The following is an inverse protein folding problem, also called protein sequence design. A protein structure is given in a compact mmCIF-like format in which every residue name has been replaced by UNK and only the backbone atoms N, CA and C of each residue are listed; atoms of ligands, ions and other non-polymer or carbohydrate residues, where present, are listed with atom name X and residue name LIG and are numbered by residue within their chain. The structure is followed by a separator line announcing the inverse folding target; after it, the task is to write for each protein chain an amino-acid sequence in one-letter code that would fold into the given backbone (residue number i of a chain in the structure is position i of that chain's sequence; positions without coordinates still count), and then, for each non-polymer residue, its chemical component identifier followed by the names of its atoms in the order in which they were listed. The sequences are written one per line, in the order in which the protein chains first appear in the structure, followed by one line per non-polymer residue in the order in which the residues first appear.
data_IF_878528088880
#
_entry.id   IF_878528088880
#
_cell.length_a   1.000
_cell.length_b   1.000
_cell.length_c   1.000
_cell.angle_alpha   90.00
_cell.angle_beta   90.00
_cell.angle_gamma   90.00
#
_symmetry.space_group_name_H-M   'P 1'
#
loop_
_entity.id
_entity.type
_entity.pdbx_description
1 polymer ?
#
# COMPACT_ATOMS: atom_id res chain seq x y z
N UNK A 1 -0.76 28.48 -8.66
CA UNK A 1 0.34 28.24 -9.95
C UNK A 1 0.01 27.22 -10.87
N UNK A 2 -0.35 26.09 -10.31
CA UNK A 2 -0.14 25.09 -11.09
C UNK A 2 -1.79 24.84 -11.52
N UNK A 3 -2.92 25.65 -11.41
CA UNK A 3 -4.14 26.19 -11.79
C UNK A 3 -5.23 25.08 -11.64
N UNK A 4 -5.19 23.95 -9.88
CA UNK A 4 -5.90 23.14 -9.93
C UNK A 4 -6.13 22.16 -10.38
N UNK A 5 -5.01 21.12 -10.94
CA UNK A 5 -4.85 20.44 -11.75
C UNK A 5 -5.66 18.96 -11.43
N UNK A 6 -5.89 18.95 -10.23
CA UNK A 6 -6.62 18.08 -9.23
C UNK A 6 -8.03 18.13 -9.48
N UNK A 7 -8.53 19.08 -10.29
CA UNK A 7 -10.13 19.31 -10.62
C UNK A 7 -9.74 18.89 -12.54
N UNK A 8 -9.03 18.57 -12.77
CA UNK A 8 -9.20 19.06 -14.12
C UNK A 8 -9.39 16.98 -14.67
N UNK A 9 -9.61 16.47 -13.66
CA UNK A 9 -9.69 14.70 -14.05
C UNK A 9 -10.72 14.15 -12.63
N UNK A 10 -11.96 13.78 -12.34
CA UNK A 10 -12.55 12.53 -11.57
C UNK A 10 -11.40 11.84 -11.39
N UNK A 11 -11.61 11.28 -10.31
CA UNK A 11 -10.76 10.78 -8.76
C UNK A 11 -12.22 9.67 -8.07
N UNK A 12 -11.14 8.57 -7.43
CA UNK A 12 -11.61 7.43 -6.35
C UNK A 12 -10.20 7.82 -5.38
N UNK A 13 -10.96 8.28 -4.27
CA UNK A 13 -10.25 8.47 -2.92
C UNK A 13 -9.92 7.30 -1.85
N UNK A 14 -8.93 6.64 -1.66
CA UNK A 14 -8.67 5.42 -1.49
C UNK A 14 -7.63 5.81 0.59
N UNK A 15 -8.48 5.60 1.51
CA UNK A 15 -7.18 5.96 2.81
C UNK A 15 -7.63 4.81 3.21
N UNK A 16 -6.39 4.42 4.37
CA UNK A 16 -6.69 3.32 5.46
C UNK A 16 -5.35 2.84 5.79
N UNK A 17 -5.40 1.84 6.68
CA UNK A 17 -4.01 1.43 7.30
C UNK A 17 -3.64 0.15 6.56
N UNK A 18 -4.30 -0.97 6.27
CA UNK A 18 -3.88 -1.94 5.19
C UNK A 18 -4.29 -1.82 4.14
N UNK A 19 -4.28 -2.63 2.63
CA UNK A 19 -4.94 -2.57 1.73
C UNK A 19 -5.59 -1.90 0.60
N UNK A 20 -5.15 -0.44 0.97
CA UNK A 20 -5.21 0.75 -0.25
C UNK A 20 -4.84 0.76 -1.24
N UNK A 21 -2.90 0.44 -1.38
CA UNK A 21 -2.66 0.11 -3.00
C UNK A 21 -3.21 -1.08 -3.35
N UNK A 22 -3.30 -2.45 -2.62
CA UNK A 22 -4.01 -3.67 -3.43
C UNK A 22 -5.77 -3.08 -3.88
N UNK A 23 -6.65 -2.25 -2.91
CA UNK A 23 -7.55 -1.77 -3.28
C UNK A 23 -7.48 -0.73 -4.66
N UNK A 24 -6.75 -0.29 -4.69
CA UNK A 24 -6.25 0.93 -6.06
C UNK A 24 -5.85 -0.10 -6.91
N UNK A 25 -5.06 -0.84 -7.23
CA UNK A 25 -5.05 -2.03 -7.78
C UNK A 25 -5.74 -2.57 -8.51
N UNK A 26 -6.73 -3.30 -8.38
CA UNK A 26 -8.30 -3.64 -8.07
C UNK A 26 -9.47 -2.63 -9.23
N UNK A 27 -9.27 -1.71 -8.79
CA UNK A 27 -10.09 -0.18 -9.24
C UNK A 27 -9.80 0.17 -10.49
N UNK A 28 -8.15 0.20 -10.81
CA UNK A 28 -7.72 0.58 -11.60
C UNK A 28 -7.75 -0.49 -12.84
N UNK A 29 -7.30 -1.80 -12.21
CA UNK A 29 -7.23 -2.98 -13.11
C UNK A 29 -9.26 -2.71 -13.72
N UNK A 30 -9.87 -2.85 -13.12
CA UNK A 30 -11.37 -3.06 -14.08
C UNK A 30 -11.55 -1.53 -14.74
N UNK A 31 -10.89 -0.32 -14.43
CA UNK A 31 -10.88 0.79 -15.08
C UNK A 31 -10.71 1.14 -16.92
N UNK A 32 -9.42 0.19 -16.76
CA UNK A 32 -8.71 0.16 -17.64
C UNK A 32 -9.37 -1.45 -18.51
N UNK A 33 -9.70 -1.96 -17.86
CA UNK A 33 -10.33 -3.17 -19.11
C UNK A 33 -11.38 -2.57 -19.59
N UNK A 34 -12.37 -1.87 -18.83
CA UNK A 34 -13.53 -0.89 -19.72
C UNK A 34 -12.41 0.25 -20.60
N UNK A 35 -11.80 0.29 -21.06
CA UNK A 35 -10.98 1.00 -22.06
C UNK A 35 -10.73 2.47 -21.51
N UNK A 36 -10.53 2.96 -20.53
CA UNK A 36 -10.40 4.29 -19.79
C UNK A 36 -8.87 4.48 -19.71
N UNK A 37 -8.82 5.37 -19.62
CA UNK A 37 -7.62 6.40 -19.38
C UNK A 37 -7.36 6.14 -18.06
N UNK A 38 -6.37 4.90 -17.65
CA UNK A 38 -6.20 5.43 -15.71
C UNK A 38 -5.11 5.88 -15.28
N UNK A 39 -5.54 6.97 -14.16
CA UNK A 39 -4.24 7.23 -13.73
C UNK A 39 -4.60 6.59 -12.20
N UNK A 40 -3.14 6.48 -11.87
CA UNK A 40 -2.90 5.66 -10.15
C UNK A 40 -2.03 6.57 -9.50
N UNK A 41 -2.46 7.51 -8.34
CA UNK A 41 -0.64 7.41 -7.29
C UNK A 41 -1.40 6.85 -6.16
N UNK A 42 0.02 6.00 -5.78
CA UNK A 42 0.28 5.33 -4.73
C UNK A 42 1.26 5.70 -3.73
N UNK A 43 1.75 5.02 -2.64
CA UNK A 43 2.60 5.57 -2.12
C UNK A 43 2.65 4.40 -0.64
N UNK A 44 4.46 3.95 -0.27
CA UNK A 44 5.66 4.66 -1.20
C UNK A 44 5.86 3.82 -2.24
N UNK A 45 6.58 4.22 -2.57
CA UNK A 45 7.46 3.27 -3.71
C UNK A 45 8.08 2.17 -3.22
N UNK A 46 8.75 1.59 -4.07
CA UNK A 46 9.73 0.30 -3.56
C UNK A 46 11.46 0.68 -4.24
N UNK A 47 11.42 0.98 -5.30
CA UNK A 47 12.85 1.31 -6.26
C UNK A 47 12.68 3.01 -6.49
N UNK A 48 11.74 3.35 -7.48
CA UNK A 48 12.06 4.93 -8.17
C UNK A 48 10.54 5.41 -7.46
N UNK A 49 10.63 6.97 -7.20
CA UNK A 49 9.56 7.78 -6.89
C UNK A 49 8.78 7.54 -8.38
N UNK A 50 9.34 7.15 -8.97
CA UNK A 50 7.88 7.40 -10.75
C UNK A 50 7.10 6.32 -10.76
N UNK A 51 7.55 5.33 -9.78
CA UNK A 51 6.18 4.15 -9.07
C UNK A 51 4.79 4.74 -8.63
N UNK A 52 5.09 5.83 -8.24
CA UNK A 52 4.26 6.56 -7.51
C UNK A 52 2.83 6.95 -8.20
N UNK A 53 3.72 7.52 -9.62
CA UNK A 53 2.73 8.15 -10.56
C UNK A 53 2.76 7.58 -12.22
N UNK A 54 1.19 6.85 -11.93
CA UNK A 54 1.68 6.24 -13.45
C UNK A 54 0.68 6.32 -14.20
N UNK A 55 -0.03 5.95 -15.41
CA UNK A 55 -0.76 6.46 -15.96
C UNK A 55 -1.38 4.87 -17.37
N UNK A 56 -2.33 4.31 -16.78
CA UNK A 56 -2.04 2.79 -17.34
C UNK A 56 -1.24 1.66 -17.36
N UNK A 57 -0.07 1.78 -16.23
CA UNK A 57 0.29 0.78 -15.53
C UNK A 57 2.11 1.47 -16.24
N UNK A 58 2.03 2.47 -16.83
CA UNK A 58 3.33 3.34 -17.34
C UNK A 58 3.59 4.62 -16.45
N UNK A 59 4.62 4.23 -15.19
CA UNK A 59 5.06 5.63 -14.75
C UNK A 59 5.49 6.72 -15.59
N UNK A 60 5.44 7.95 -15.06
CA UNK A 60 5.73 9.02 -15.09
C UNK A 60 7.01 8.98 -15.89
N UNK A 61 7.56 9.53 -17.03
CA UNK A 61 8.64 9.75 -17.66
C UNK A 61 9.61 10.37 -17.21
N UNK A 62 10.95 10.39 -16.88
CA UNK A 62 12.52 11.16 -16.21
C UNK A 62 12.59 12.27 -16.53
N UNK A 63 12.53 12.47 -17.93
CA UNK A 63 12.72 14.19 -18.11
C UNK A 63 11.18 15.00 -17.76
N UNK A 64 9.63 13.98 -17.82
CA UNK A 64 8.76 14.32 -17.16
C UNK A 64 8.62 15.27 -16.05
N UNK A 65 9.19 14.03 -14.94
CA UNK A 65 9.75 14.53 -13.65
C UNK A 65 10.09 15.30 -12.72
N UNK A 66 11.66 15.42 -14.15
CA UNK A 66 12.62 16.63 -13.61
C UNK A 66 11.91 17.48 -13.64
N UNK A 67 11.26 17.78 -15.56
CA UNK A 67 10.62 19.36 -15.06
C UNK A 67 9.94 19.73 -13.93
N UNK A 68 8.79 18.62 -13.78
CA UNK A 68 7.50 19.33 -13.20
C UNK A 68 8.39 20.01 -11.61
N UNK A 69 9.71 18.99 -11.33
CA UNK A 69 10.34 18.72 -9.84
C UNK A 69 11.42 20.49 -10.10
N UNK A 70 12.18 20.76 -11.03
CA UNK A 70 12.40 22.06 -11.22
C UNK A 70 11.32 23.02 -11.69
N UNK A 71 10.32 23.06 -12.16
CA UNK A 71 9.37 23.84 -12.15
C UNK A 71 8.46 24.25 -10.46
N UNK A 72 8.55 22.97 -9.64
CA UNK A 72 8.15 23.38 -8.72
C UNK A 72 9.13 23.59 -7.65
N UNK A 73 10.47 23.57 -7.83
CA UNK A 73 11.72 23.88 -6.62
C UNK A 73 11.21 25.25 -6.33
N UNK A 74 11.14 26.10 -6.52
CA UNK A 74 11.33 27.78 -6.20
C UNK A 74 9.65 27.65 -5.04
N UNK A 75 9.11 26.90 -5.43
CA UNK A 75 7.74 27.02 -4.70
C UNK A 75 7.63 26.03 -3.39
N UNK A 76 8.29 24.74 -3.36
CA UNK A 76 8.78 23.96 -2.82
C UNK A 76 9.26 24.43 -1.29
N UNK A 77 10.84 25.17 -1.79
CA UNK A 77 11.55 25.93 -1.08
C UNK A 77 10.66 27.16 -0.23
N UNK A 78 10.36 28.04 -0.55
CA UNK A 78 9.04 29.02 -0.08
C UNK A 78 8.53 28.84 0.71
N UNK A 79 7.40 27.37 0.58
CA UNK A 79 6.17 27.04 1.39
C UNK A 79 6.58 25.85 2.53
N UNK A 80 8.03 25.51 2.17
CA UNK A 80 8.72 24.22 3.26
C UNK A 80 7.84 23.15 3.01
N UNK A 81 7.57 22.59 1.63
CA UNK A 81 6.66 21.73 1.42
C UNK A 81 7.43 20.45 1.21
N UNK A 82 6.57 19.38 2.69
CA UNK A 82 7.08 18.28 2.83
C UNK A 82 6.74 17.50 1.67
N UNK A 83 8.14 16.50 1.23
CA UNK A 83 8.40 15.62 0.07
C UNK A 83 7.47 14.74 -0.67
N UNK A 84 6.12 14.42 0.30
CA UNK A 84 4.99 13.84 -0.03
C UNK A 84 3.91 15.25 -0.91
N UNK A 85 4.31 16.53 -0.25
CA UNK A 85 3.22 17.37 -0.76
C UNK A 85 3.67 17.49 -2.17
N UNK A 86 5.12 17.91 -2.17
CA UNK A 86 5.37 18.04 -3.60
C UNK A 86 5.40 17.06 -4.58
N UNK A 87 5.38 15.99 -4.06
CA UNK A 87 5.38 14.04 -5.13
C UNK A 87 3.80 14.34 -5.84
N UNK A 88 2.64 14.77 -4.19
CA UNK A 88 1.37 14.77 -4.91
C UNK A 88 1.29 16.14 -5.65
N UNK A 89 1.76 17.27 -6.03
CA UNK A 89 1.34 18.47 -6.57
C UNK A 89 1.93 17.97 -8.25
N UNK A 90 3.10 16.95 -8.05
CA UNK A 90 3.75 16.89 -9.12
C UNK A 90 3.17 15.70 -10.00
N UNK A 91 2.55 14.45 -8.67
CA UNK A 91 1.25 13.85 -9.44
C UNK A 91 0.12 13.96 -10.10
N UNK A 92 -0.94 14.77 -9.50
CA UNK A 92 -2.00 15.98 -10.15
C UNK A 92 -1.97 16.95 -11.18
N UNK A 93 -0.45 17.01 -11.37
CA UNK A 93 0.02 18.16 -12.57
C UNK A 93 0.27 16.64 -13.49
N UNK A 94 0.98 15.55 -13.80
CA UNK A 94 1.63 14.77 -14.78
C UNK A 94 0.13 13.47 -15.35
N UNK A 95 -0.94 13.27 -14.14
CA UNK A 95 -2.07 13.08 -14.73
C UNK A 95 -2.87 13.97 -15.66
N UNK A 96 -3.26 14.85 -14.93
CA UNK A 96 -4.11 16.30 -15.71
C UNK A 96 -2.96 16.55 -17.15
N UNK A 97 -1.99 16.64 -17.22
CA UNK A 97 -0.99 16.91 -18.64
C UNK A 97 -1.30 15.40 -19.33
N UNK A 98 -1.30 14.47 -19.15
CA UNK A 98 -1.66 13.13 -19.63
C UNK A 98 -3.05 12.75 -19.62
N UNK A 99 -3.99 13.64 -19.30
CA UNK A 99 -5.48 13.57 -20.03
C UNK A 99 -6.24 12.08 -19.21
N UNK A 100 -6.07 11.65 -18.33
CA UNK A 100 -6.43 10.96 -17.90
C UNK A 100 -8.11 10.90 -17.62
N UNK A 101 -8.36 10.10 -17.81
CA UNK A 101 -10.19 9.78 -18.04
C UNK A 101 -10.63 9.97 -16.22
N UNK A 102 -10.11 9.11 -15.65
CA UNK A 102 -9.79 8.87 -14.02
C UNK A 102 -9.15 8.75 -13.00
N UNK A 103 -8.61 9.34 -12.01
CA UNK A 103 -7.60 9.41 -11.15
C UNK A 103 -8.21 7.91 -9.92
N UNK A 104 -7.08 7.20 -9.58
CA UNK A 104 -7.33 6.40 -8.66
C UNK A 104 -6.45 7.15 -7.06
N UNK A 105 -6.22 7.51 -6.51
CA UNK A 105 -5.44 8.27 -5.50
C UNK A 105 -5.39 7.95 -4.20
N UNK A 106 -4.30 7.29 -3.95
CA UNK A 106 -4.21 6.66 -2.72
C UNK A 106 -4.23 7.32 -1.41
N UNK A 107 -4.05 7.80 -0.63
CA UNK A 107 -3.81 8.50 0.50
C UNK A 107 -1.91 8.18 1.17
N UNK A 108 -1.71 9.01 1.70
CA UNK A 108 0.02 8.46 2.17
C UNK A 108 -0.74 8.40 3.38
N UNK A 109 -0.78 9.01 4.48
CA UNK A 109 -0.90 9.31 6.10
C UNK A 109 -2.54 10.01 6.38
N UNK A 110 -2.91 9.34 7.53
CA UNK A 110 -4.35 9.53 8.12
C UNK A 110 -5.30 9.78 6.67
N UNK A 111 -5.75 11.26 6.67
CA UNK A 111 -6.57 11.36 5.83
C UNK A 111 -7.39 12.97 5.45
N UNK A 112 -8.00 13.25 6.47
CA UNK A 112 -7.65 14.80 7.29
C UNK A 112 -7.23 15.49 6.51
N UNK A 113 -5.93 15.60 6.57
CA UNK A 113 -4.97 16.56 6.69
C UNK A 113 -3.81 15.94 5.82
N UNK A 114 -4.24 14.83 4.74
CA UNK A 114 -3.20 14.41 3.89
C UNK A 114 -3.16 15.28 2.47
N UNK A 115 -1.92 15.02 2.02
CA UNK A 115 -1.54 16.37 0.93
C UNK A 115 -3.15 16.13 -0.26
N UNK A 116 -3.25 14.63 -0.33
CA UNK A 116 -4.24 14.45 -1.43
C UNK A 116 -5.65 14.45 -1.01
N UNK A 117 -6.04 15.32 -0.14
CA UNK A 117 -7.34 15.33 0.04
C UNK A 117 -7.65 16.58 0.18
N UNK A 118 -7.12 17.75 -1.05
CA UNK A 118 -7.75 18.64 -1.39
C UNK A 118 -8.73 18.17 -3.44
N UNK A 119 -8.63 16.71 -3.81
CA UNK A 119 -10.04 16.33 -3.84
C UNK A 119 -10.89 16.43 -3.81
N UNK A 120 -11.77 16.43 -4.67
CA UNK A 120 -13.59 15.89 -4.71
C UNK A 120 -14.08 14.64 -5.11
N UNK A 121 -13.58 13.64 -4.80
CA UNK A 121 -13.56 12.17 -5.64
C UNK A 121 -15.01 11.99 -5.52
N UNK A 122 -15.54 11.30 -6.97
CA UNK A 122 -16.60 10.44 -7.03
C UNK A 122 -17.03 9.52 -6.20
N UNK A 123 -16.11 8.59 -5.50
CA UNK A 123 -16.03 8.02 -4.49
C UNK A 123 -14.77 8.28 -3.46
N UNK A 124 -15.15 8.10 -1.72
CA UNK A 124 -14.26 8.29 -0.90
C UNK A 124 -14.30 6.65 -0.08
N UNK A 125 -13.00 5.81 -0.19
CA UNK A 125 -12.83 4.32 0.18
C UNK A 125 -11.76 4.30 1.25
N UNK A 126 -12.59 3.88 2.79
CA UNK A 126 -11.56 3.66 3.59
C UNK A 126 -11.33 2.06 3.66
N UNK A 127 -10.27 1.63 3.45
CA UNK A 127 -9.82 0.04 4.14
C UNK A 127 -9.63 -0.77 5.39
N UNK A 128 -8.92 -1.67 5.66
CA UNK A 128 -9.12 -1.87 7.24
C UNK A 128 -8.57 -0.91 7.64
N UNK A 129 -8.74 -0.63 9.16
CA UNK A 129 -8.07 0.24 10.60
C UNK A 129 -7.24 -0.96 11.33
N UNK A 130 -6.00 -0.27 11.49
CA UNK A 130 -5.13 -0.65 12.40
C UNK A 130 -3.95 0.08 13.31
N UNK A 131 -3.68 -0.46 14.46
CA UNK A 131 -2.64 0.57 15.01
C UNK A 131 -1.32 0.98 14.52
N UNK A 132 -1.71 1.68 13.67
CA UNK A 132 0.02 2.21 13.00
C UNK A 132 -0.19 4.33 13.18
N UNK A 133 1.01 4.65 13.38
CA UNK A 133 1.22 6.06 13.36
C UNK A 133 0.53 6.83 14.49
N UNK A 134 0.62 6.08 15.54
CA UNK A 134 -0.49 6.57 16.53
C UNK A 134 0.13 8.26 17.05
N UNK A 135 1.56 8.48 17.13
CA UNK A 135 1.98 10.04 17.09
C UNK A 135 1.61 10.84 16.08
N UNK A 136 0.84 10.50 15.42
CA UNK A 136 0.42 11.65 14.24
C UNK A 136 -1.16 11.26 14.31
N UNK A 137 -2.03 10.04 14.58
CA UNK A 137 -3.59 9.66 14.36
C UNK A 137 -4.03 9.41 15.32
N UNK A 138 -2.97 9.85 17.07
CA UNK A 138 -3.87 9.14 18.15
C UNK A 138 -3.67 7.82 18.63
N UNK A 139 -4.11 7.05 19.66
CA UNK A 139 -3.61 6.36 20.36
C UNK A 139 -4.47 5.16 20.34
N UNK A 140 -5.50 5.63 19.60
CA UNK A 140 -6.38 4.33 19.47
C UNK A 140 -7.07 4.13 18.21
N UNK A 141 -7.66 3.24 18.10
CA UNK A 141 -8.49 2.53 16.46
C UNK A 141 -9.29 4.02 16.27
N UNK A 142 -9.97 4.03 17.66
CA UNK A 142 -11.27 5.44 17.18
C UNK A 142 -10.77 6.69 16.40
N UNK A 143 -9.51 6.88 16.95
CA UNK A 143 -9.14 8.24 16.76
C UNK A 143 -8.44 8.05 15.17
N UNK A 144 -7.83 6.95 14.80
CA UNK A 144 -6.72 6.53 13.80
C UNK A 144 -8.28 6.66 12.52
N UNK A 145 -9.85 5.85 13.35
CA UNK A 145 -10.60 5.93 12.14
C UNK A 145 -11.10 7.48 11.85
N UNK A 146 -11.30 8.29 12.84
CA UNK A 146 -12.22 9.65 12.56
C UNK A 146 -10.85 10.41 11.50
N UNK A 147 -9.78 10.34 11.43
CA UNK A 147 -8.73 10.84 10.72
C UNK A 147 -8.67 10.39 9.65
N UNK A 148 -8.95 8.67 9.19
CA UNK A 148 -9.15 8.02 8.07
C UNK A 148 -10.25 8.66 7.35
N UNK A 149 -11.69 8.54 7.68
CA UNK A 149 -12.63 8.98 8.04
C UNK A 149 -12.85 10.73 6.95
N UNK A 150 -11.94 11.54 7.44
CA UNK A 150 -11.95 12.40 6.94
C UNK A 150 -11.65 12.42 5.00
N UNK A 151 -11.39 11.81 4.44
CA UNK A 151 -11.56 11.86 3.46
C UNK A 151 -12.84 11.60 3.11
N UNK A 152 -13.85 11.49 3.34
CA UNK A 152 -15.30 11.63 3.81
C UNK A 152 -15.30 13.07 2.61
N UNK A 153 -16.62 13.45 1.96
CA UNK A 153 -16.90 14.62 1.18
C UNK A 153 -18.14 15.14 1.07
N UNK A 154 -19.08 16.07 1.57
CA UNK A 154 -20.37 16.39 1.47
C UNK A 154 -20.79 15.80 -0.49
N UNK A 155 -21.93 15.36 -0.13
CA UNK A 155 -22.71 14.89 -1.61
C UNK A 155 -22.09 13.54 -1.86
N UNK A 156 -20.39 13.03 -1.68
CA UNK A 156 -19.97 11.83 -2.14
C UNK A 156 -20.32 10.80 -1.54
N UNK A 157 -20.86 9.33 -2.03
CA UNK A 157 -20.34 8.16 -1.41
C UNK A 157 -19.61 7.89 -0.85
N UNK A 158 -19.25 7.42 0.78
CA UNK A 158 -18.59 6.37 1.24
C UNK A 158 -18.32 5.28 1.19
N UNK A 159 -17.37 4.30 0.96
CA UNK A 159 -16.83 3.04 1.34
C UNK A 159 -16.29 2.38 1.75
N UNK A 160 -16.42 1.43 2.99
CA UNK A 160 -15.56 1.18 3.99
C UNK A 160 -15.86 -0.60 3.97
N UNK A 161 -14.38 -1.10 4.09
CA UNK A 161 -14.56 -2.68 4.45
C UNK A 161 -13.75 -3.02 5.90
N UNK A 162 -14.14 -1.99 6.52
CA UNK A 162 -13.86 -2.24 8.49
C UNK A 162 -14.38 -3.46 8.88
N UNK A 163 -13.93 -4.76 9.47
CA UNK A 163 -14.96 -5.47 10.12
C UNK A 163 -15.14 -5.16 11.40
N UNK A 164 -14.73 -4.30 12.29
CA UNK A 164 -14.30 -4.56 14.11
C UNK A 164 -16.15 -3.34 13.60
N UNK A 165 -16.94 -4.20 14.70
CA UNK A 165 -18.34 -2.93 14.26
C UNK A 165 -17.76 -1.48 15.21
N UNK A 166 -16.82 -1.48 16.27
CA UNK A 166 -17.17 -0.23 16.72
C UNK A 166 -15.89 0.29 15.80
N UNK A 167 -15.32 0.16 14.87
CA UNK A 167 -14.32 0.92 14.34
C UNK A 167 -15.22 1.15 13.01
N UNK A 168 -15.89 0.00 12.35
CA UNK A 168 -17.15 0.97 11.37
C UNK A 168 -18.18 2.09 11.96
N UNK A 169 -18.36 1.72 12.83
CA UNK A 169 -19.86 2.82 13.52
C UNK A 169 -18.91 3.95 13.29
N UNK A 170 -17.82 4.43 13.84
CA UNK A 170 -16.46 5.41 13.87
C UNK A 170 -16.70 6.25 12.63
N UNK A 171 -16.32 5.26 11.46
CA UNK A 171 -15.58 5.59 10.48
C UNK A 171 -17.14 5.77 10.09
N UNK A 172 -18.51 5.27 9.93
CA UNK A 172 -19.65 5.65 9.15
C UNK A 172 -20.50 6.83 10.06
N UNK A 173 -20.02 7.46 11.24
CA UNK A 173 -20.80 8.54 12.24
C UNK A 173 -19.93 9.65 11.67
N UNK A 174 -18.63 9.62 11.24
CA UNK A 174 -17.74 10.41 10.90
C UNK A 174 -17.83 10.57 9.43
N UNK A 175 -18.26 9.71 8.66
CA UNK A 175 -18.59 9.97 7.02
C UNK A 175 -19.89 10.80 6.95
N UNK A 176 -21.04 10.13 7.68
CA UNK A 176 -22.51 10.98 8.11
C UNK A 176 -22.44 12.65 8.04
N UNK A 177 -21.53 12.67 9.63
CA UNK A 177 -21.42 14.44 9.68
C UNK A 177 -20.67 15.15 8.93
N UNK A 178 -19.63 14.23 8.01
CA UNK A 178 -18.98 15.02 6.95
C UNK A 178 -19.57 15.29 5.16
N UNK A 179 -21.33 14.71 5.71
CA UNK A 179 -22.03 15.15 4.42
C UNK A 179 -22.07 14.33 3.33
N UNK A 180 -21.33 12.51 3.82
CA UNK A 180 -21.36 12.12 2.36
C UNK A 180 -22.56 11.37 2.30
N UNK A 181 -22.87 11.41 0.81
CA UNK A 181 -24.28 10.84 0.09
C UNK A 181 -25.32 9.59 0.81
N UNK A 182 -24.15 8.48 0.91
CA UNK A 182 -24.30 7.18 1.37
C UNK A 182 -23.12 7.08 2.06
N UNK A 183 -23.56 5.29 2.95
CA UNK A 183 -22.03 4.69 3.85
C UNK A 183 -22.62 3.59 3.32
N UNK A 184 -21.46 2.84 2.33
CA UNK A 184 -21.39 1.41 1.81
C UNK A 184 -20.77 0.73 3.13
N UNK A 185 -21.52 -0.15 3.95
CA UNK A 185 -20.63 -1.21 4.23
C UNK A 185 -20.80 -2.32 4.03
N UNK A 186 -18.86 -2.73 3.58
CA UNK A 186 -18.26 -4.07 2.86
C UNK A 186 -18.40 -5.18 3.86
N UNK A 187 -19.83 -6.24 3.24
CA UNK A 187 -19.14 -7.53 4.41
C UNK A 187 -18.04 -8.19 3.56
N UNK A 188 -16.77 -8.29 4.09
CA UNK A 188 -15.57 -8.57 3.65
C UNK A 188 -15.61 -10.47 4.04
N UNK A 189 -16.80 -10.62 4.72
CA UNK A 189 -16.83 -12.73 4.89
C UNK A 189 -17.24 -13.03 4.08
N UNK A 190 -17.88 -12.83 3.14
CA UNK A 190 -17.87 -13.22 1.84
C UNK A 190 -16.94 -13.98 1.26
N UNK A 191 -16.63 -15.05 0.76
CA UNK A 191 -16.11 -16.43 1.04
C UNK A 191 -16.30 -16.20 -0.90
N UNK A 192 -15.04 -15.09 -1.33
CA UNK A 192 -14.75 -15.65 -3.08
C UNK A 192 -13.90 -16.63 -3.02
N UNK A 193 -14.59 -17.45 -4.18
CA UNK A 193 -14.02 -18.76 -3.98
C UNK A 193 -12.77 -18.43 -5.69
N UNK A 194 -13.34 -17.52 -6.67
CA UNK A 194 -12.38 -17.10 -7.65
C UNK A 194 -10.94 -16.37 -7.50
N UNK A 195 -10.01 -17.13 -8.21
CA UNK A 195 -8.74 -16.43 -8.53
C UNK A 195 -8.94 -14.75 -8.95
N UNK A 196 -7.69 -14.12 -7.74
CA UNK A 196 -7.47 -13.03 -7.88
C UNK A 196 -6.08 -12.74 -8.55
N UNK A 197 -5.10 -11.89 -9.05
CA UNK A 197 -4.26 -11.65 -9.73
C UNK A 197 -3.26 -11.04 -8.51
N UNK A 198 -3.84 -10.87 -7.12
CA UNK A 198 -3.14 -10.27 -5.70
C UNK A 198 -3.45 -11.34 -4.78
N UNK A 199 -2.59 -12.63 -3.94
CA UNK A 199 -2.54 -13.58 -3.46
C UNK A 199 -3.10 -13.37 -2.07
N UNK A 200 -3.62 -14.49 -1.13
CA UNK A 200 -4.03 -14.17 -0.06
C UNK A 200 -5.54 -13.90 0.45
N UNK A 201 -6.52 -13.97 1.28
CA UNK A 201 -7.20 -14.40 1.44
C UNK A 201 -7.72 -12.85 2.01
N UNK A 202 -7.11 -12.13 2.92
CA UNK A 202 -7.27 -10.64 2.66
C UNK A 202 -7.30 -9.75 1.58
N UNK A 203 -7.22 -10.09 0.39
CA UNK A 203 -7.10 -9.89 -1.06
C UNK A 203 -8.30 -9.93 -1.50
N UNK A 204 -9.27 -10.77 -1.26
CA UNK A 204 -10.45 -11.02 -1.62
C UNK A 204 -11.36 -9.92 -0.80
N UNK A 205 -10.78 -9.59 0.38
CA UNK A 205 -11.34 -8.35 1.30
C UNK A 205 -11.37 -7.23 0.31
N UNK A 206 -10.29 -6.90 0.04
CA UNK A 206 -9.81 -5.55 -0.34
C UNK A 206 -10.85 -5.60 -1.44
N UNK A 207 -10.84 -6.56 -2.54
CA UNK A 207 -11.75 -6.49 -4.20
C UNK A 207 -12.97 -6.47 -3.81
N UNK A 208 -13.61 -6.84 -2.85
CA UNK A 208 -14.74 -6.54 -1.95
C UNK A 208 -15.57 -4.98 -2.36
N UNK A 209 -13.96 -4.45 -1.32
CA UNK A 209 -14.11 -3.38 -1.26
C UNK A 209 -13.83 -2.18 -2.74
N UNK A 210 -13.00 -2.86 -3.45
CA UNK A 210 -12.69 -2.22 -4.96
C UNK A 210 -14.24 -2.25 -5.52
N UNK A 211 -14.86 -3.42 -5.37
CA UNK A 211 -16.42 -4.05 -6.15
C UNK A 211 -17.34 -2.73 -5.93
N UNK A 212 -16.78 -2.63 -4.43
CA UNK A 212 -18.27 -1.84 -4.02
C UNK A 212 -17.91 -0.39 -4.19
N UNK A 213 -16.86 0.20 -4.46
CA UNK A 213 -16.09 1.47 -4.99
C UNK A 213 -16.66 1.49 -6.38
N UNK A 214 -16.46 0.66 -7.14
CA UNK A 214 -17.01 0.95 -8.52
C UNK A 214 -18.23 1.03 -8.87
N UNK A 215 -19.33 0.37 -7.54
CA UNK A 215 -20.40 0.53 -8.08
C UNK A 215 -21.24 1.42 -7.53
N UNK A 216 -20.25 2.31 -7.04
CA UNK A 216 -20.80 3.71 -6.24
C UNK A 216 -20.33 4.65 -7.29
N UNK A 217 -19.39 4.12 -8.43
CA UNK A 217 -18.78 5.26 -9.35
C UNK A 217 -20.16 5.55 -10.17
N UNK A 218 -20.77 6.78 -10.51
CA UNK A 218 -21.72 7.21 -11.85
C UNK A 218 -21.08 6.85 -13.08
N UNK A 219 -21.67 6.75 -14.05
CA UNK A 219 -21.49 6.54 -15.53
C UNK A 219 -20.64 7.27 -15.76
N UNK A 220 -19.54 7.76 -16.69
CA UNK A 220 -19.37 6.23 -17.04
C UNK A 220 -18.73 4.91 -16.35
N UNK A 221 -18.46 5.56 -15.85
CA UNK A 221 -17.04 4.80 -14.54
C UNK A 221 -17.98 3.36 -13.89
N UNK A 222 -19.30 3.40 -13.79
CA UNK A 222 -19.90 2.01 -12.79
C UNK A 222 -21.15 2.57 -13.31
N UNK A 223 -21.81 1.64 -12.53
CA UNK A 223 -21.53 0.48 -11.72
C UNK A 223 -21.36 -0.58 -12.54
N UNK A 224 -20.45 -1.61 -12.61
CA UNK A 224 -20.01 -2.91 -12.76
C UNK A 224 -20.75 -3.79 -12.55
N UNK A 225 -21.67 -3.59 -12.04
CA UNK A 225 -22.47 -5.12 -11.22
C UNK A 225 -22.12 -5.68 -10.29
N UNK A 226 -22.67 -6.62 -9.85
CA UNK A 226 -22.16 -7.87 -8.61
C UNK A 226 -21.82 -8.55 -8.82
N UNK A 227 -21.38 -9.08 -10.33
CA UNK A 227 -20.72 -10.09 -10.89
C UNK A 227 -18.98 -9.96 -10.59
N UNK A 228 -18.48 -10.97 -10.21
CA UNK A 228 -16.68 -10.74 -10.07
C UNK A 228 -16.21 -10.08 -11.38
N UNK A 229 -15.41 -9.02 -11.35
CA UNK A 229 -14.89 -8.94 -12.79
C UNK A 229 -13.34 -9.45 -12.80
N UNK A 230 -13.58 -10.08 -14.11
CA UNK A 230 -12.61 -10.82 -15.17
C UNK A 230 -11.43 -10.35 -14.49
N UNK A 231 -11.28 -8.94 -14.62
CA UNK A 231 -9.88 -8.21 -14.66
C UNK A 231 -9.14 -7.95 -13.54
N UNK A 232 -9.75 -8.73 -12.24
CA UNK A 232 -9.14 -9.08 -10.91
C UNK A 232 -8.25 -10.18 -11.17
N UNK A 233 -8.34 -10.41 -11.83
CA UNK A 233 -7.22 -11.58 -12.22
C UNK A 233 -5.92 -11.04 -12.54
N UNK A 234 -5.89 -9.73 -13.19
CA UNK A 234 -4.85 -8.85 -14.18
C UNK A 234 -4.30 -8.05 -12.61
N UNK A 235 -5.39 -7.82 -11.95
CA UNK A 235 -4.77 -6.83 -10.84
C UNK A 235 -3.25 -7.75 -10.16
N UNK A 236 -2.23 -6.14 -10.10
CA UNK A 236 -0.86 -6.46 -9.58
C UNK A 236 -0.45 -5.66 -9.28
N UNK A 237 0.57 -5.44 -7.97
CA UNK A 237 0.74 -4.79 -7.18
C UNK A 237 2.16 -5.48 -6.51
N UNK A 238 3.35 -4.50 -6.83
CA UNK A 238 4.80 -5.11 -6.16
C UNK A 238 4.86 -4.90 -5.01
N UNK A 239 5.60 -6.26 -4.39
CA UNK A 239 5.80 -6.34 -3.04
C UNK A 239 4.48 -6.41 -2.00
N UNK A 240 3.35 -7.24 -2.62
CA UNK A 240 2.60 -7.67 -2.38
C UNK A 240 2.00 -9.12 -2.82
N UNK A 241 3.14 -9.80 -1.89
CA UNK A 241 3.26 -11.49 -1.66
C UNK A 241 3.48 -11.75 -3.19
N UNK A 242 4.60 -10.69 -3.59
CA UNK A 242 4.59 -10.84 -5.01
C UNK A 242 5.69 -12.36 -5.56
N UNK A 243 4.99 -13.00 -6.12
CA UNK A 243 6.10 -14.47 -6.27
C UNK A 243 6.74 -14.13 -7.46
N UNK A 244 8.09 -14.47 -7.57
CA UNK A 244 9.04 -14.47 -8.61
C UNK A 244 10.12 -15.47 -8.68
N UNK A 245 9.67 -16.59 -8.86
CA UNK A 245 10.35 -17.95 -9.09
C UNK A 245 10.51 -18.45 -7.51
N UNK A 246 11.57 -18.46 -6.65
CA UNK A 246 11.85 -19.21 -5.33
C UNK A 246 11.85 -17.77 -4.40
N UNK A 247 11.67 -16.75 -5.02
CA UNK A 247 11.49 -15.46 -4.30
C UNK A 247 9.84 -15.20 -3.62
N UNK A 248 9.60 -14.93 -2.86
CA UNK A 248 8.46 -13.92 -2.54
C UNK A 248 8.69 -12.57 -1.72
N UNK A 249 8.05 -11.58 -2.06
CA UNK A 249 8.53 -10.32 -1.51
C UNK A 249 6.97 -9.47 -1.08
N UNK A 250 7.62 -9.25 -0.22
CA UNK A 250 5.90 -8.41 0.90
C UNK A 250 6.80 -7.74 1.37
N UNK A 251 6.26 -6.28 1.38
CA UNK A 251 6.18 -5.22 2.19
C UNK A 251 5.75 -5.15 4.04
N UNK A 252 5.14 -6.07 4.52
CA UNK A 252 4.73 -6.31 5.75
C UNK A 252 5.81 -5.38 7.00
N UNK A 253 4.96 -4.44 7.52
CA UNK A 253 5.59 -3.63 8.11
C UNK A 253 5.50 -3.44 9.69
N UNK A 254 4.21 -4.13 9.63
CA UNK A 254 3.81 -4.08 11.33
C UNK A 254 3.28 -4.94 11.32
N UNK A 255 3.05 -5.49 13.24
CA UNK A 255 2.23 -7.21 13.25
C UNK A 255 0.74 -7.62 12.61
N UNK A 256 -0.43 -6.47 12.15
CA UNK A 256 -0.85 -7.07 11.43
C UNK A 256 -0.35 -7.83 10.07
N UNK A 257 -0.02 -6.68 9.49
CA UNK A 257 0.59 -7.19 8.20
C UNK A 257 1.33 -8.47 8.06
N UNK A 258 2.25 -8.62 9.19
CA UNK A 258 3.21 -9.90 9.15
C UNK A 258 2.15 -10.88 9.70
N UNK A 259 1.25 -11.03 10.32
CA UNK A 259 0.34 -12.15 10.16
C UNK A 259 -0.65 -12.77 9.07
N UNK A 260 -0.98 -10.97 8.54
CA UNK A 260 -1.42 -11.65 7.16
C UNK A 260 -0.33 -12.21 6.05
N UNK A 261 0.71 -12.17 6.26
CA UNK A 261 1.69 -13.10 5.31
C UNK A 261 1.78 -14.07 6.03
N UNK A 262 2.68 -14.38 6.94
CA UNK A 262 2.18 -15.78 7.77
C UNK A 262 0.68 -16.82 7.20
N UNK A 263 -0.20 -16.24 7.14
CA UNK A 263 -1.17 -17.06 7.19
C UNK A 263 -1.36 -17.16 5.18
N UNK A 264 -1.16 -16.39 5.09
CA UNK A 264 -0.75 -16.35 3.10
C UNK A 264 0.12 -17.22 2.76
N UNK A 265 1.75 -17.16 3.64
CA UNK A 265 2.44 -18.22 3.19
C UNK A 265 1.49 -19.54 4.01
N UNK A 266 0.92 -20.16 4.99
CA UNK A 266 0.50 -21.25 5.06
C UNK A 266 -0.64 -21.56 4.55
N UNK A 267 -1.22 -20.93 3.49
CA UNK A 267 -2.18 -20.92 3.04
C UNK A 267 -1.52 -21.43 0.93
N UNK A 268 -0.71 -20.75 0.85
CA UNK A 268 -0.12 -20.72 -0.62
C UNK A 268 0.98 -21.89 -0.12
N UNK A 269 1.31 -22.19 0.55
CA UNK A 269 2.41 -23.49 1.22
C UNK A 269 3.55 -23.60 0.01
N UNK A 270 3.95 -22.29 0.16
CA UNK A 270 5.28 -22.78 -1.25
C UNK A 270 6.56 -23.78 -0.54
N UNK A 271 7.37 -23.87 -1.18
CA UNK A 271 8.18 -25.33 -0.83
C UNK A 271 9.15 -24.78 0.59
N UNK A 272 9.38 -25.97 1.14
CA UNK A 272 10.43 -26.11 2.21
C UNK A 272 11.82 -26.27 2.44
N UNK A 273 13.02 -25.62 2.62
CA UNK A 273 13.20 -24.38 3.81
C UNK A 273 12.69 -23.16 3.23
N UNK A 274 11.75 -22.35 4.35
CA UNK A 274 11.55 -20.82 4.00
C UNK A 274 12.00 -20.38 4.71
N UNK A 275 13.22 -19.29 3.96
CA UNK A 275 14.07 -18.48 4.34
C UNK A 275 13.88 -16.96 4.66
N UNK A 276 14.03 -16.05 5.45
CA UNK A 276 13.09 -14.95 5.68
C UNK A 276 14.18 -14.16 5.65
N UNK A 277 14.38 -12.89 4.69
CA UNK A 277 15.23 -11.71 4.50
C UNK A 277 14.43 -10.66 5.27
N UNK A 278 14.62 -10.48 6.41
CA UNK A 278 13.76 -9.51 7.33
C UNK A 278 14.86 -8.06 7.59
N UNK A 279 14.05 -6.65 7.37
CA UNK A 279 14.49 -5.70 7.65
C UNK A 279 13.69 -4.41 7.95
N UNK A 280 13.43 -4.54 8.80
CA UNK A 280 12.58 -3.46 9.58
C UNK A 280 12.99 -2.21 10.40
N UNK A 281 12.14 -0.84 10.39
CA UNK A 281 12.35 0.22 10.62
C UNK A 281 12.08 0.33 11.96
N UNK A 282 13.40 1.06 12.85
CA UNK A 282 13.26 0.72 13.96
C UNK A 282 12.34 1.47 15.46
N UNK A 283 11.19 2.56 14.68
CA UNK A 283 10.18 2.66 14.85
C UNK A 283 8.98 1.47 14.99
N UNK A 284 9.10 0.92 14.48
CA UNK A 284 7.52 -0.52 14.09
C UNK A 284 8.06 -0.95 15.44
N UNK A 285 7.07 -2.20 15.77
CA UNK A 285 6.89 -3.72 16.43
C UNK A 285 7.45 -4.63 15.91
N UNK A 286 8.99 -4.52 15.62
CA UNK A 286 9.69 -5.93 15.18
C UNK A 286 9.59 -6.90 15.65
N UNK A 287 9.59 -7.15 17.16
CA UNK A 287 9.11 -8.32 17.59
C UNK A 287 8.18 -9.10 17.68
N UNK A 288 6.76 -7.92 17.88
CA UNK A 288 5.11 -8.56 17.36
C UNK A 288 5.21 -9.34 15.79
N UNK A 289 5.96 -8.81 14.86
CA UNK A 289 6.24 -8.87 13.69
C UNK A 289 6.96 -10.08 13.59
N UNK A 290 7.76 -10.49 14.29
CA UNK A 290 8.66 -12.23 13.86
C UNK A 290 8.15 -12.83 15.06
N UNK A 291 7.26 -12.79 15.99
CA UNK A 291 6.50 -13.30 16.13
C UNK A 291 5.05 -13.92 15.67
N UNK A 292 4.46 -13.08 14.87
CA UNK A 292 3.73 -13.53 13.73
C UNK A 292 4.37 -14.54 12.80
N UNK A 293 5.48 -14.13 12.24
CA UNK A 293 5.91 -14.51 10.83
C UNK A 293 6.54 -15.93 11.50
N UNK A 294 6.91 -16.05 12.88
CA UNK A 294 7.70 -17.32 13.48
C UNK A 294 7.14 -18.62 12.80
N UNK A 295 5.57 -18.97 12.72
CA UNK A 295 4.99 -20.10 12.62
C UNK A 295 5.16 -20.80 11.20
N UNK A 296 5.92 -19.80 10.39
CA UNK A 296 5.26 -20.38 8.90
C UNK A 296 6.79 -19.88 8.12
N UNK A 297 8.09 -19.92 8.82
CA UNK A 297 9.49 -19.11 8.18
C UNK A 297 10.48 -20.21 8.96
N UNK A 298 11.00 -20.89 8.38
CA UNK A 298 12.26 -22.18 9.09
C UNK A 298 13.50 -21.53 9.56
N UNK A 299 13.72 -20.05 8.75
CA UNK A 299 14.87 -19.55 9.00
C UNK A 299 14.78 -17.80 8.97
N UNK A 300 15.44 -17.28 9.90
CA UNK A 300 15.89 -15.39 9.25
C UNK A 300 16.62 -15.03 9.34
N UNK A 301 17.13 -14.43 7.72
CA UNK A 301 18.41 -13.31 8.05
C UNK A 301 18.02 -12.24 8.22
N UNK A 302 18.55 -10.97 9.50
CA UNK A 302 17.93 -10.02 10.26
C UNK A 302 19.34 -8.95 9.47
N UNK A 303 18.62 -8.06 8.56
CA UNK A 303 19.76 -7.07 7.94
C UNK A 303 19.21 -5.81 7.90
N UNK A 304 19.86 -4.96 7.60
CA UNK A 304 20.17 -3.56 7.35
C UNK A 304 19.34 -2.71 5.96
N UNK A 305 18.36 -2.74 5.37
CA UNK A 305 18.01 -1.71 4.51
C UNK A 305 18.93 -0.52 4.33
N UNK A 306 19.44 -0.57 2.96
CA UNK A 306 20.30 0.66 2.82
C UNK A 306 19.79 1.85 2.88
N UNK A 307 18.62 2.00 1.76
CA UNK A 307 17.82 3.30 1.71
C UNK A 307 16.69 3.53 3.20
N UNK A 308 16.98 3.02 3.82
CA UNK A 308 16.46 3.12 5.29
C UNK A 308 17.26 4.56 5.93
N UNK A 309 15.94 5.44 6.38
CA UNK A 309 16.97 6.67 6.77
C UNK A 309 17.91 5.93 8.16
N UNK A 310 18.63 6.91 8.06
CA UNK A 310 19.29 6.69 9.60
C UNK A 310 19.16 6.71 10.71
N UNK A 311 18.43 7.50 10.82
CA UNK A 311 17.00 8.37 12.31
C UNK A 311 16.32 6.71 12.17
N UNK A 312 15.98 6.11 11.92
CA UNK A 312 14.92 5.15 11.81
C UNK A 312 15.26 3.60 11.34
N UNK A 313 16.53 3.54 11.63
CA UNK A 313 17.57 2.23 10.77
C UNK A 313 16.99 1.36 12.58
N UNK A 314 16.78 0.27 12.96
CA UNK A 314 16.65 -0.24 14.17
C UNK A 314 18.46 -0.46 14.86
N UNK A 315 18.35 -1.03 15.56
CA UNK A 315 19.51 -1.55 16.26
C UNK A 315 19.92 -2.85 16.50
N UNK A 316 20.72 -3.55 15.59
CA UNK A 316 20.77 -4.81 15.26
C UNK A 316 21.23 -5.52 16.43
N UNK A 317 21.91 -4.60 17.53
CA UNK A 317 22.58 -5.94 18.66
C UNK A 317 21.47 -5.39 19.65
N UNK A 318 20.60 -4.87 20.06
CA UNK A 318 19.49 -4.89 20.57
C UNK A 318 18.32 -5.86 20.30
N UNK A 319 18.41 -5.94 18.58
CA UNK A 319 17.69 -7.09 18.13
C UNK A 319 18.05 -8.68 18.79
N UNK A 320 19.79 -8.64 18.42
CA UNK A 320 19.81 -9.81 18.52
C UNK A 320 19.77 -10.38 20.35
N UNK A 321 19.65 -8.97 20.99
CA UNK A 321 19.23 -9.53 22.36
C UNK A 321 18.03 -9.62 22.51
N UNK A 322 16.86 -9.31 21.93
CA UNK A 322 15.77 -9.57 22.05
C UNK A 322 15.10 -10.89 21.55
N UNK A 323 15.89 -11.54 20.07
CA UNK A 323 15.31 -11.96 19.36
C UNK A 323 15.39 -13.65 20.26
N UNK A 324 16.55 -13.41 20.22
CA UNK A 324 17.23 -14.97 21.47
C UNK A 324 15.91 -15.34 21.96
N UNK A 325 15.15 -14.57 22.99
CA UNK A 325 13.69 -14.98 23.52
C UNK A 325 12.68 -15.75 22.79
N UNK A 326 12.57 -15.40 21.36
CA UNK A 326 11.72 -15.93 20.52
C UNK A 326 12.07 -17.61 19.86
N UNK A 327 12.82 -17.72 20.14
CA UNK A 327 13.23 -19.58 19.76
C UNK A 327 13.48 -19.63 18.35
N UNK A 328 13.36 -18.79 17.50
CA UNK A 328 13.71 -18.61 15.71
C UNK A 328 15.22 -18.72 15.83
N UNK A 329 14.93 -19.79 14.47
CA UNK A 329 16.84 -19.99 13.92
C UNK A 329 16.99 -18.70 13.18
N UNK A 330 17.93 -18.12 13.34
CA UNK A 330 18.38 -16.95 12.72
C UNK A 330 19.96 -16.62 12.64
N UNK A 331 19.70 -15.55 12.20
CA UNK A 331 21.80 -14.80 11.62
C UNK A 331 21.57 -13.41 11.62
N UNK A 332 22.40 -12.97 12.11
CA UNK A 332 22.26 -11.43 11.66
C UNK A 332 24.09 -11.01 10.39
N UNK A 333 23.22 -10.27 9.51
CA UNK A 333 23.92 -9.92 8.34
C UNK A 333 23.88 -8.62 8.07
N UNK A 334 24.68 -7.69 8.74
CA UNK A 334 24.38 -6.10 8.42
C UNK A 334 24.43 -5.68 7.45
N UNK A 335 25.23 -6.35 6.31
CA UNK A 335 25.68 -5.93 4.94
C UNK A 335 24.09 -6.51 4.18
N UNK A 336 23.92 -5.87 3.47
CA UNK A 336 22.76 -6.16 2.78
C UNK A 336 22.77 -6.94 1.49
N UNK A 337 23.77 -7.11 0.98
CA UNK A 337 23.95 -8.18 -0.30
C UNK A 337 24.36 -9.27 0.15
N UNK A 338 25.42 -9.64 1.15
CA UNK A 338 25.68 -10.81 1.87
C UNK A 338 24.06 -11.21 2.60
N UNK A 339 23.56 -10.15 3.60
CA UNK A 339 22.12 -10.89 3.87
C UNK A 339 21.35 -11.78 2.79
N UNK A 340 21.34 -10.59 1.55
CA UNK A 340 20.20 -11.35 0.53
C UNK A 340 20.77 -12.20 -0.01
N UNK A 341 22.48 -12.96 -0.09
CA UNK A 341 23.07 -14.22 -0.61
C UNK A 341 22.42 -15.46 0.50
N UNK A 342 23.09 -15.07 1.74
CA UNK A 342 22.65 -15.72 2.95
C UNK A 342 20.99 -16.33 3.07
N UNK A 343 20.48 -15.21 2.85
CA UNK A 343 19.22 -15.71 3.02
C UNK A 343 18.51 -16.58 2.03
N UNK A 344 19.63 -16.89 0.88
CA UNK A 344 19.37 -17.84 -0.53
C UNK A 344 19.52 -19.38 -0.04
N UNK A 345 20.71 -19.31 0.85
CA UNK A 345 21.36 -20.69 0.92
C UNK A 345 20.62 -21.67 1.76
N UNK A 346 20.34 -22.67 1.05
CA UNK A 346 19.38 -24.24 1.47
C UNK A 346 18.24 -23.91 1.85
N UNK A 347 18.15 -22.64 1.01
CA UNK A 347 16.17 -22.16 0.77
C UNK A 347 15.49 -22.36 -0.07
N UNK A 348 14.54 -23.46 -0.58
CA UNK A 348 13.51 -23.89 -1.39
C UNK A 348 12.72 -22.41 -1.60
N UNK A 349 12.58 -21.20 -0.61
CA UNK A 349 12.15 -20.25 -0.74
C UNK A 349 12.58 -19.42 0.22
N UNK A 350 12.51 -17.95 -0.81
CA UNK A 350 13.04 -17.22 -0.14
C UNK A 350 12.13 -15.94 -0.04
N UNK A 351 11.78 -15.54 0.97
CA UNK A 351 10.77 -14.33 1.56
C UNK A 351 11.64 -13.07 2.00
N UNK A 352 11.33 -11.76 1.30
CA UNK A 352 11.59 -10.80 2.09
C UNK A 352 11.11 -9.75 2.07
N UNK A 353 10.96 -9.59 3.16
CA UNK A 353 10.31 -8.30 4.20
C UNK A 353 10.43 -7.21 5.36
N UNK A 354 9.63 -6.55 5.72
CA UNK A 354 9.93 -6.10 6.56
C UNK A 354 9.29 -4.83 6.52
N UNK A 355 10.01 -4.42 5.67
CA UNK A 355 10.05 -2.63 4.87
C UNK A 355 9.67 -2.59 3.69
N UNK A 356 9.11 -1.54 3.15
CA UNK A 356 8.84 -1.01 1.56
C UNK A 356 11.00 -0.73 1.22
N UNK A 357 11.99 -0.24 2.29
CA UNK A 357 13.26 -0.17 2.18
C UNK A 357 13.62 -1.49 1.73
N UNK A 358 13.59 -2.64 2.59
CA UNK A 358 14.32 -4.00 1.94
C UNK A 358 13.60 -4.82 1.59
N UNK A 359 12.60 -4.41 0.68
CA UNK A 359 11.95 -5.07 -0.54
C UNK A 359 12.27 -4.25 -1.47
N UNK A 360 12.86 -2.69 -1.61
CA UNK A 360 13.04 -2.31 -2.53
C UNK A 360 14.77 -2.53 -2.64
N UNK A 361 15.18 -2.54 -2.31
CA UNK A 361 16.71 -2.66 -2.16
C UNK A 361 17.27 -4.27 -2.41
N UNK A 362 16.14 -5.05 -2.05
CA UNK A 362 16.25 -6.43 -2.60
C UNK A 362 16.01 -6.64 -4.02
N UNK A 363 15.01 -5.77 -4.42
CA UNK A 363 14.19 -5.56 -6.07
C UNK A 363 15.45 -4.74 -6.69
N UNK A 364 15.80 -3.95 -6.15
CA UNK A 364 16.67 -3.00 -7.14
C UNK A 364 18.59 -3.43 -7.47
N UNK A 365 18.50 -5.28 -6.78
CA UNK A 365 20.12 -6.16 -6.87
C UNK A 365 19.54 -7.06 -7.42
N UNK A 366 18.42 -7.22 -7.94
CA UNK A 366 18.06 -8.58 -8.07
C UNK A 366 17.85 -8.55 -9.91
N UNK A 367 18.50 -9.37 -10.57
CA UNK A 367 18.59 -8.89 -12.06
C UNK A 367 17.13 -8.75 -12.91
N UNK A 368 16.40 -8.04 -13.42
CA UNK A 368 15.41 -8.21 -14.39
C UNK A 368 14.01 -7.91 -12.77
N UNK A 369 14.14 -7.46 -11.94
CA UNK A 369 13.12 -7.65 -10.75
C UNK A 369 13.20 -6.06 -10.50
N UNK A 370 13.42 -4.96 -10.65
CA UNK A 370 13.07 -3.91 -10.63
C UNK A 370 11.61 -3.47 -11.16
N UNK A 371 10.73 -3.07 -10.61
CA UNK A 371 9.47 -2.77 -10.99
C UNK A 371 9.40 -1.65 -12.40
N UNK A 372 10.56 -0.99 -12.27
CA UNK A 372 11.14 0.21 -13.59
C UNK A 372 12.29 -0.37 -14.36
N UNK A 373 12.13 -1.64 -14.90
CA UNK A 373 13.59 -2.38 -15.39
C UNK A 373 13.61 -2.19 -16.46
#
# INVERSE_FOLDING_TARGET
MLGHPERRFPSVHVAGTNGKGSTCAFISAELRARGLKVGVYTSPHLVSVRERMMVDGVPIDEDAFAEWTTFLQPHIERLDASFFEATTAIAFADLAARGVDIGVIEVGLGGRLDATNVITPLVSVVTKIAKEHTDYLGPDLASIAREKAGVAKPGVPFVTGERDPAVREVLAAEARRRGAHSVILVDGARAATRALGLQGRHQHANAWVALAALNALPAPFGPVGDAWPESFRRAYMPGRFDVRGPWIFDVAHNPDGARVLADTLQEYDPPHPRRALVGVLGDKDYLGMIECLAPAIDGFVFTMPETAPERRRWDLARLEREVGRLRVTHEFEPDFARALERARVDAATTIVTGSFHTVGDALARLPGFAPLG
#
